data_IF_340125314434
#
_entry.id   IF_340125314434
#
_cell.length_a   1.000
_cell.length_b   1.000
_cell.length_c   1.000
_cell.angle_alpha   90.00
_cell.angle_beta   90.00
_cell.angle_gamma   90.00
#
_symmetry.space_group_name_H-M   'P 1'
#
loop_
_entity.id
_entity.type
_entity.pdbx_description
1 polymer ?
#
# COMPACT_ATOMS: atom_id res chain seq x y z
N UNK A 1 -67.76 3.93 26.58
CA UNK A 1 -67.81 3.87 24.82
C UNK A 1 -66.37 5.15 24.48
N UNK A 2 -65.84 4.14 23.56
CA UNK A 2 -64.67 4.78 23.23
C UNK A 2 -64.04 6.05 22.27
N UNK A 3 -63.65 6.36 21.73
CA UNK A 3 -62.79 6.17 20.24
C UNK A 3 -61.66 7.07 20.41
N UNK A 4 -60.20 6.49 20.29
CA UNK A 4 -58.97 7.43 19.29
C UNK A 4 -58.26 7.97 20.32
N UNK A 5 -57.01 7.68 19.77
CA UNK A 5 -56.05 6.88 19.52
C UNK A 5 -55.03 7.37 18.09
N UNK A 6 -53.58 7.55 19.04
CA UNK A 6 -52.30 8.03 17.95
C UNK A 6 -50.84 6.80 18.62
N UNK A 7 -50.60 6.51 17.78
CA UNK A 7 -49.32 5.16 17.75
C UNK A 7 -48.45 5.37 18.02
N UNK A 8 -47.52 4.54 19.15
CA UNK A 8 -45.88 5.02 19.30
C UNK A 8 -45.15 4.39 18.28
N UNK A 9 -43.49 4.73 18.35
CA UNK A 9 -42.52 3.42 18.11
C UNK A 9 -41.94 3.11 19.28
N UNK A 10 -41.96 2.05 19.23
CA UNK A 10 -41.38 1.08 20.83
C UNK A 10 -40.06 1.73 20.73
N UNK A 11 -39.03 2.09 21.65
CA UNK A 11 -38.38 1.99 22.68
C UNK A 11 -37.15 0.71 22.44
N UNK A 12 -36.67 -0.18 21.88
CA UNK A 12 -35.67 -1.55 22.14
C UNK A 12 -34.27 -1.02 22.47
N UNK A 13 -34.17 -0.97 24.10
CA UNK A 13 -33.26 -1.12 24.87
C UNK A 13 -32.50 -2.40 24.56
N UNK A 14 -30.89 -2.58 24.30
CA UNK A 14 -30.03 -3.72 23.54
C UNK A 14 -30.08 -3.98 24.72
N UNK A 15 -30.36 -4.72 25.72
CA UNK A 15 -29.66 -5.50 26.69
C UNK A 15 -28.88 -6.59 26.11
N UNK A 16 -27.63 -6.41 26.32
CA UNK A 16 -26.75 -7.85 25.97
C UNK A 16 -25.96 -8.30 26.92
N UNK A 17 -26.55 -9.54 27.66
CA UNK A 17 -25.87 -10.02 28.47
C UNK A 17 -25.23 -11.02 28.03
N UNK A 18 -24.29 -10.78 28.81
CA UNK A 18 -22.77 -11.81 28.09
C UNK A 18 -23.30 -12.69 28.88
N UNK A 19 -23.82 -14.05 28.11
CA UNK A 19 -22.96 -15.19 29.04
C UNK A 19 -22.26 -15.87 28.38
N UNK A 20 -21.07 -15.65 29.84
CA UNK A 20 -19.66 -16.20 29.66
C UNK A 20 -20.06 -18.08 30.08
N UNK A 21 -20.63 -19.17 29.38
CA UNK A 21 -20.49 -19.97 29.30
C UNK A 21 -18.84 -20.38 28.59
N UNK A 22 -18.36 -20.93 29.59
CA UNK A 22 -16.88 -21.53 28.99
C UNK A 22 -16.23 -22.19 29.95
N UNK A 23 -17.01 -23.39 30.37
CA UNK A 23 -16.84 -24.41 30.69
C UNK A 23 -15.80 -25.34 29.52
N UNK A 24 -14.49 -25.75 29.80
CA UNK A 24 -13.38 -26.32 29.49
C UNK A 24 -12.45 -26.68 30.36
N UNK A 25 -12.57 -27.35 31.05
CA UNK A 25 -11.51 -28.02 31.82
C UNK A 25 -10.79 -28.56 31.35
N UNK A 26 -9.27 -28.19 30.93
CA UNK A 26 -8.07 -29.18 30.25
C UNK A 26 -6.59 -28.97 31.58
N UNK A 27 -6.56 -29.67 31.79
CA UNK A 27 -5.57 -30.17 32.42
C UNK A 27 -4.00 -29.75 31.82
N UNK A 28 -2.64 -29.73 32.64
CA UNK A 28 -1.24 -29.56 31.85
C UNK A 28 -0.74 -30.10 30.66
N UNK A 29 -0.32 -29.39 29.37
CA UNK A 29 0.89 -29.28 28.83
C UNK A 29 1.22 -28.33 27.89
N UNK A 30 2.19 -27.82 27.16
CA UNK A 30 2.33 -26.78 26.81
C UNK A 30 2.58 -26.85 25.47
N UNK A 31 2.09 -25.33 24.65
CA UNK A 31 2.90 -25.07 23.43
C UNK A 31 1.64 -24.88 22.28
N UNK A 32 1.37 -23.52 21.72
CA UNK A 32 0.88 -23.27 20.59
C UNK A 32 -0.77 -23.07 20.78
N UNK A 33 -0.88 -21.51 20.44
CA UNK A 33 -2.06 -20.91 20.02
C UNK A 33 -1.81 -20.00 19.43
N UNK A 34 -1.34 -19.44 18.48
CA UNK A 34 -1.36 -18.22 17.66
C UNK A 34 -1.90 -17.91 16.31
N UNK A 35 -2.10 -18.92 15.78
CA UNK A 35 -2.79 -18.83 13.89
C UNK A 35 -4.44 -18.78 14.42
N UNK A 36 -5.58 -19.13 15.14
CA UNK A 36 -6.50 -18.95 14.65
C UNK A 36 -7.31 -17.79 15.69
N UNK A 37 -7.06 -16.91 16.48
CA UNK A 37 -7.08 -15.47 16.48
C UNK A 37 -6.70 -14.06 15.73
N UNK A 38 -5.60 -14.92 15.02
CA UNK A 38 -5.13 -13.87 13.96
C UNK A 38 -5.92 -13.64 13.13
N UNK A 39 -6.49 -14.63 12.41
CA UNK A 39 -7.40 -15.04 11.08
C UNK A 39 -8.85 -14.32 11.35
N UNK A 40 -9.10 -14.71 12.69
CA UNK A 40 -10.62 -13.38 13.29
C UNK A 40 -10.61 -12.13 13.16
N UNK A 41 -9.24 -11.73 13.01
CA UNK A 41 -8.87 -10.02 13.80
C UNK A 41 -8.69 -9.70 12.24
N UNK A 42 -8.17 -10.29 11.27
CA UNK A 42 -7.93 -9.63 10.73
C UNK A 42 -9.06 -9.75 9.13
N UNK A 43 -10.11 -10.46 9.77
CA UNK A 43 -11.77 -10.95 9.02
C UNK A 43 -12.44 -9.60 9.63
N UNK A 44 -12.41 -9.30 11.51
CA UNK A 44 -12.98 -8.25 11.47
C UNK A 44 -12.57 -6.75 11.22
N UNK A 45 -11.17 -6.98 11.32
CA UNK A 45 -10.84 -5.85 10.71
C UNK A 45 -11.11 -5.27 9.00
N UNK A 46 -11.09 -5.90 8.21
CA UNK A 46 -11.80 -6.31 7.10
C UNK A 46 -13.52 -6.03 6.72
N UNK A 47 -13.81 -6.46 8.17
CA UNK A 47 -15.79 -6.11 8.01
C UNK A 47 -16.08 -4.79 8.76
N UNK A 48 -14.75 -4.51 9.28
CA UNK A 48 -15.20 -2.66 9.77
C UNK A 48 -14.72 -1.72 8.89
N UNK A 49 -13.44 -2.30 7.61
CA UNK A 49 -13.45 -1.20 6.51
C UNK A 49 -14.52 -1.36 5.88
N UNK A 50 -15.66 -1.81 5.58
CA UNK A 50 -16.69 -2.07 4.41
C UNK A 50 -18.09 -0.95 5.06
N UNK A 51 -17.80 -0.34 6.02
CA UNK A 51 -19.07 0.23 6.36
C UNK A 51 -18.73 2.11 5.96
N UNK A 52 -19.21 2.35 5.23
CA UNK A 52 -19.68 3.44 4.23
C UNK A 52 -20.20 4.37 5.16
N UNK A 53 -19.08 5.55 5.45
CA UNK A 53 -19.84 6.46 6.30
C UNK A 53 -19.27 8.18 6.03
N UNK A 54 -19.51 8.60 5.56
CA UNK A 54 -19.26 10.59 4.87
C UNK A 54 -18.80 10.66 6.29
N UNK A 55 -17.49 11.19 5.48
CA UNK A 55 -16.32 12.32 6.68
C UNK A 55 -15.31 12.69 5.65
N UNK A 56 -15.46 13.49 5.08
CA UNK A 56 -14.35 13.74 3.80
C UNK A 56 -13.15 14.72 5.04
N UNK A 57 -12.42 13.81 5.08
CA UNK A 57 -10.95 14.46 5.14
C UNK A 57 -10.32 13.96 4.01
N UNK A 58 -10.09 14.79 3.40
CA UNK A 58 -9.65 14.10 1.95
C UNK A 58 -8.19 13.75 1.84
N UNK A 59 -7.71 12.67 2.56
CA UNK A 59 -6.63 12.32 3.03
C UNK A 59 -6.38 11.16 1.50
N UNK A 60 -5.55 11.58 0.46
CA UNK A 60 -5.10 10.66 -0.21
C UNK A 60 -4.26 9.08 0.62
N UNK A 61 -4.43 8.09 -0.22
CA UNK A 61 -3.71 7.13 0.73
C UNK A 61 -2.55 7.22 0.45
N UNK A 62 -1.38 6.35 1.22
CA UNK A 62 0.25 6.69 0.63
C UNK A 62 0.35 5.25 -0.43
N UNK A 63 -0.30 4.36 0.00
CA UNK A 63 -0.33 3.40 -1.54
C UNK A 63 -1.75 3.14 -2.38
N UNK A 64 -1.89 1.83 -3.10
CA UNK A 64 -3.20 1.58 -4.07
C UNK A 64 -3.48 3.08 -5.25
N UNK A 65 -4.62 2.49 -6.03
CA UNK A 65 -4.45 2.69 -7.08
C UNK A 65 -5.00 5.17 -7.02
N UNK A 66 -5.35 4.74 -5.83
CA UNK A 66 -6.01 6.37 -5.28
C UNK A 66 -5.34 7.10 -4.94
N UNK A 67 -3.82 6.85 -4.70
CA UNK A 67 -2.26 7.37 -3.74
C UNK A 67 -1.65 7.84 -4.94
N UNK A 68 -2.16 7.56 -6.50
CA UNK A 68 -1.34 8.60 -7.25
C UNK A 68 -2.28 9.94 -7.60
N UNK A 69 -1.37 11.08 -7.66
CA UNK A 69 -2.34 12.71 -7.77
C UNK A 69 -2.84 12.20 -8.99
N UNK A 70 -4.31 12.23 -9.22
CA UNK A 70 -5.08 12.35 -10.59
C UNK A 70 -4.92 13.89 -11.37
N UNK A 71 -4.32 13.60 -12.69
CA UNK A 71 -4.48 15.16 -13.22
C UNK A 71 -4.09 14.39 -14.96
N UNK A 72 -3.73 15.56 -15.78
CA UNK A 72 -3.16 15.60 -16.79
C UNK A 72 -1.75 15.43 -16.59
N UNK A 73 -1.40 14.11 -16.89
CA UNK A 73 -0.10 13.60 -17.13
C UNK A 73 0.62 14.05 -18.59
N UNK A 74 2.20 14.49 -18.36
CA UNK A 74 2.80 14.54 -19.38
C UNK A 74 2.94 13.75 -20.02
N UNK A 75 3.83 13.45 -21.58
CA UNK A 75 3.90 12.74 -21.94
C UNK A 75 6.01 12.77 -22.11
N UNK A 76 6.26 11.56 -21.79
CA UNK A 76 7.89 11.87 -22.10
C UNK A 76 8.09 10.09 -23.41
N UNK A 77 8.71 10.17 -23.90
CA UNK A 77 9.19 9.08 -25.00
C UNK A 77 7.65 8.54 -25.13
N UNK A 78 7.22 9.51 -25.67
CA UNK A 78 5.47 8.61 -26.29
C UNK A 78 5.03 7.74 -24.90
N UNK A 79 5.54 8.04 -23.85
CA UNK A 79 4.36 6.98 -22.47
C UNK A 79 4.05 8.41 -21.52
N UNK A 80 2.98 8.03 -20.89
CA UNK A 80 2.52 8.95 -19.86
C UNK A 80 3.12 8.57 -18.68
N UNK A 81 3.60 10.09 -17.59
CA UNK A 81 4.43 10.57 -16.48
C UNK A 81 3.25 10.47 -15.21
N UNK A 82 3.22 8.74 -15.22
CA UNK A 82 1.99 8.69 -14.63
C UNK A 82 2.78 7.71 -13.37
N UNK A 83 2.52 7.59 -12.19
CA UNK A 83 3.08 6.32 -11.40
C UNK A 83 2.22 5.20 -11.64
N UNK A 84 2.95 4.28 -12.02
CA UNK A 84 1.93 2.66 -11.88
C UNK A 84 2.31 2.06 -10.28
N UNK A 85 1.42 2.17 -9.74
CA UNK A 85 1.02 2.56 -8.19
C UNK A 85 1.87 1.06 -7.92
N UNK A 86 0.82 -0.27 -8.61
CA UNK A 86 1.09 -1.43 -8.18
C UNK A 86 2.81 -2.15 -8.42
N UNK A 87 3.24 -1.62 -9.68
CA UNK A 87 4.57 -1.50 -9.87
C UNK A 87 5.90 -0.89 -8.80
N UNK A 88 5.20 0.46 -8.82
CA UNK A 88 6.52 1.07 -7.74
C UNK A 88 5.85 0.99 -6.00
N UNK A 89 5.00 0.11 -5.77
CA UNK A 89 4.97 -0.23 -4.26
C UNK A 89 5.99 -1.41 -4.00
N UNK A 90 6.25 -2.62 -5.10
CA UNK A 90 6.82 -3.15 -4.92
C UNK A 90 8.35 -2.73 -4.18
N UNK A 91 8.58 -1.64 -4.36
CA UNK A 91 9.98 -0.76 -3.76
C UNK A 91 9.71 0.08 -2.71
N UNK A 92 8.79 0.10 -2.54
CA UNK A 92 8.18 0.70 -1.10
C UNK A 92 7.97 -0.17 -0.13
N UNK A 93 8.90 0.07 1.16
CA UNK A 93 8.73 -0.55 2.12
C UNK A 93 7.43 -0.64 2.91
N UNK A 94 6.63 -2.06 3.83
CA UNK A 94 5.65 -1.91 4.42
C UNK A 94 4.27 -1.90 3.71
N UNK A 95 4.45 -1.73 2.13
CA UNK A 95 3.19 -1.87 1.37
C UNK A 95 3.15 -3.46 0.92
N UNK A 96 1.69 -3.97 1.13
CA UNK A 96 1.35 -5.39 0.70
C UNK A 96 2.07 -5.83 -0.41
N UNK A 97 2.15 -5.17 -1.24
CA UNK A 97 3.01 -5.31 -2.50
C UNK A 97 4.28 -5.78 -2.35
N UNK A 98 5.14 -5.03 -1.31
CA UNK A 98 6.41 -5.16 -1.26
C UNK A 98 6.60 -6.75 0.19
N UNK A 99 5.71 -6.70 0.50
CA UNK A 99 5.66 -7.85 1.92
C UNK A 99 5.24 -9.18 0.63
N UNK A 100 4.92 -8.89 -0.48
CA UNK A 100 4.29 -10.29 -1.12
C UNK A 100 5.98 -10.77 -1.79
N UNK A 101 6.93 -9.91 -2.49
CA UNK A 101 7.85 -9.91 -2.94
C UNK A 101 9.07 -10.75 -1.88
N UNK A 102 8.85 -9.84 -0.73
CA UNK A 102 9.86 -11.02 0.32
C UNK A 102 9.06 -11.85 0.57
N UNK A 103 7.72 -12.19 0.97
CA UNK A 103 7.38 -13.96 0.63
C UNK A 103 8.13 -14.71 -0.24
N UNK A 104 7.73 -14.42 -1.64
CA UNK A 104 8.34 -14.82 -2.49
C UNK A 104 9.60 -15.01 -2.52
N UNK A 105 10.23 -14.93 -1.67
CA UNK A 105 11.75 -14.74 -1.69
C UNK A 105 12.77 -13.50 -2.58
N UNK A 106 11.81 -12.32 -3.10
CA UNK A 106 12.78 -11.47 -3.66
C UNK A 106 12.85 -10.41 -3.16
N UNK A 107 14.11 -10.31 -2.91
CA UNK A 107 14.98 -8.56 -2.26
C UNK A 107 14.60 -7.47 -3.51
N UNK A 108 13.95 -6.60 -2.93
CA UNK A 108 13.63 -5.64 -4.56
C UNK A 108 14.56 -4.43 -3.62
N UNK A 109 15.35 -3.54 -4.57
CA UNK A 109 15.36 -1.99 -3.91
C UNK A 109 14.16 -1.55 -3.13
N UNK A 110 15.25 -0.57 -2.21
CA UNK A 110 14.09 0.39 -1.55
C UNK A 110 14.19 1.69 -2.08
N UNK A 111 12.61 1.77 -2.50
CA UNK A 111 12.42 3.38 -2.55
C UNK A 111 12.20 4.05 -1.50
N UNK A 112 12.81 5.36 -1.07
CA UNK A 112 12.18 6.49 0.12
C UNK A 112 11.11 7.40 -0.36
N UNK A 113 9.84 7.01 0.20
CA UNK A 113 8.79 7.99 0.16
C UNK A 113 7.49 7.35 -0.67
N UNK A 114 6.58 7.75 -1.22
CA UNK A 114 5.15 6.73 -1.55
C UNK A 114 5.03 7.18 -2.97
N UNK A 115 3.82 6.82 -3.59
CA UNK A 115 3.23 7.21 -4.56
C UNK A 115 3.51 8.64 -5.08
N UNK A 116 3.13 9.25 -4.04
CA UNK A 116 3.04 10.88 -4.59
C UNK A 116 4.28 11.58 -4.50
N UNK A 117 5.24 11.23 -3.57
CA UNK A 117 7.07 11.17 -4.35
C UNK A 117 7.66 10.90 -5.44
N UNK A 118 7.30 9.61 -5.88
CA UNK A 118 7.55 9.10 -6.73
C UNK A 118 6.58 9.72 -8.20
N UNK A 119 5.35 10.39 -8.12
CA UNK A 119 4.85 11.15 -8.89
C UNK A 119 5.53 12.62 -9.50
N UNK A 120 6.39 13.17 -8.20
CA UNK A 120 6.81 14.56 -7.88
C UNK A 120 8.43 14.04 -8.96
N UNK A 121 9.15 12.57 -8.34
CA UNK A 121 10.36 12.89 -8.78
C UNK A 121 9.94 12.35 -10.46
N UNK A 122 9.00 11.51 -11.10
CA UNK A 122 8.35 11.83 -12.12
C UNK A 122 8.04 13.17 -13.30
N UNK A 123 7.81 13.88 -12.34
CA UNK A 123 7.25 14.86 -12.93
C UNK A 123 8.57 16.12 -13.05
N UNK A 124 9.47 15.88 -12.06
CA UNK A 124 10.35 16.57 -12.60
C UNK A 124 11.86 15.76 -13.07
N UNK A 125 11.93 15.12 -13.08
CA UNK A 125 13.21 14.32 -13.79
C UNK A 125 13.48 13.45 -14.66
N UNK A 126 11.73 12.64 -15.26
CA UNK A 126 11.72 12.19 -16.64
C UNK A 126 11.62 12.90 -17.70
N UNK A 127 12.83 11.94 -18.60
CA UNK A 127 13.42 13.01 -19.84
C UNK A 127 14.78 13.39 -19.64
N UNK A 128 14.98 13.76 -18.63
CA UNK A 128 17.01 14.28 -18.09
C UNK A 128 17.86 13.41 -18.28
N UNK A 129 18.07 11.78 -17.92
CA UNK A 129 18.50 11.06 -17.79
C UNK A 129 19.57 10.64 -19.46
N UNK A 130 20.11 9.50 -18.99
CA UNK A 130 20.02 8.44 -19.97
C UNK A 130 19.33 7.55 -20.65
N UNK A 131 19.17 7.78 -21.63
CA UNK A 131 17.96 6.89 -22.41
C UNK A 131 19.02 5.63 -22.39
N UNK A 132 18.49 4.08 -21.91
CA UNK A 132 19.14 3.14 -21.99
C UNK A 132 18.63 2.49 -23.43
N UNK A 133 19.26 1.51 -24.16
CA UNK A 133 18.76 0.89 -25.35
C UNK A 133 17.52 -0.09 -25.32
N UNK A 134 17.07 -0.32 -24.23
CA UNK A 134 15.73 -1.20 -23.53
C UNK A 134 14.66 -0.41 -23.45
N UNK A 135 14.42 1.00 -23.94
CA UNK A 135 13.40 1.74 -23.23
C UNK A 135 13.50 1.76 -21.84
N UNK A 136 14.61 2.14 -21.24
CA UNK A 136 14.12 2.71 -19.38
C UNK A 136 15.18 4.11 -19.49
N UNK A 137 15.16 4.59 -18.45
CA UNK A 137 16.14 5.86 -18.89
C UNK A 137 16.56 5.97 -17.14
N UNK A 138 17.95 5.97 -17.07
CA UNK A 138 18.78 6.10 -15.80
C UNK A 138 19.04 7.71 -15.59
N UNK A 139 18.21 7.86 -14.48
CA UNK A 139 18.39 9.18 -13.83
C UNK A 139 19.08 9.01 -12.53
N UNK A 140 20.18 10.52 -12.40
CA UNK A 140 20.76 10.67 -11.08
C UNK A 140 19.79 12.38 -10.79
N UNK A 141 19.02 11.73 -9.76
CA UNK A 141 18.28 12.73 -8.94
C UNK A 141 18.64 13.51 -7.82
N UNK A 142 20.09 14.05 -7.72
CA UNK A 142 20.63 14.64 -7.21
C UNK A 142 20.48 14.44 -5.39
N UNK A 143 19.36 13.50 -5.09
CA UNK A 143 19.54 13.39 -3.57
C UNK A 143 19.09 12.02 -3.36
N UNK A 144 18.89 11.21 -2.38
CA UNK A 144 18.97 9.88 -1.86
C UNK A 144 17.72 9.65 -2.26
N UNK A 145 17.03 9.10 -3.09
CA UNK A 145 15.94 8.31 -3.58
C UNK A 145 15.72 7.31 -2.74
N UNK A 146 16.48 6.36 -2.34
CA UNK A 146 16.32 4.71 -2.22
C UNK A 146 17.67 4.25 -1.73
N UNK A 147 17.68 2.65 -1.66
CA UNK A 147 18.16 1.94 -1.67
C UNK A 147 18.27 0.64 -2.51
N UNK A 148 19.65 0.88 -3.34
CA UNK A 148 19.76 -0.41 -4.16
C UNK A 148 20.03 -1.57 -3.68
N UNK A 149 19.27 -2.91 -4.03
CA UNK A 149 20.00 -3.66 -3.33
C UNK A 149 20.66 -4.85 -4.58
N UNK A 150 22.08 -5.32 -4.40
CA UNK A 150 22.90 -5.65 -4.89
C UNK A 150 22.60 -7.69 -4.30
N UNK A 151 22.60 -7.99 -5.77
CA UNK A 151 22.22 -9.55 -5.88
C UNK A 151 23.48 -10.73 -5.72
N UNK A 152 24.78 -9.36 -5.80
CA UNK A 152 25.44 -10.73 -5.91
C UNK A 152 26.35 -10.36 -4.27
N UNK A 153 26.01 -9.62 -3.39
CA UNK A 153 26.41 -9.29 -2.21
C UNK A 153 25.40 -9.30 -0.91
N UNK A 154 23.93 -9.27 -1.48
CA UNK A 154 22.94 -9.64 -0.58
C UNK A 154 22.65 -8.07 -0.02
N UNK A 155 23.71 -7.30 -0.48
CA UNK A 155 23.54 -5.92 0.53
C UNK A 155 22.55 -4.70 -0.12
N UNK A 156 22.47 -4.02 0.80
CA UNK A 156 21.41 -2.27 -0.01
C UNK A 156 22.36 -1.69 0.53
N UNK A 157 22.98 -0.55 -0.42
CA UNK A 157 23.53 0.52 -0.74
C UNK A 157 22.86 1.50 -1.28
N UNK A 158 22.82 2.66 -0.36
CA UNK A 158 22.00 4.24 -0.93
C UNK A 158 22.44 4.45 -1.85
N UNK A 159 21.05 5.09 -2.73
CA UNK A 159 22.11 5.68 -3.92
C UNK A 159 21.17 7.22 -4.60
N UNK A 160 21.06 8.18 -4.95
CA UNK A 160 21.10 9.14 -5.62
C UNK A 160 20.10 8.68 -7.18
N UNK A 161 20.16 7.38 -7.55
CA UNK A 161 20.57 7.01 -9.09
C UNK A 161 19.49 5.83 -9.30
N UNK A 162 18.45 6.28 -10.12
CA UNK A 162 17.63 5.29 -10.35
C UNK A 162 17.21 5.44 -12.02
N UNK A 163 16.37 3.97 -12.16
CA UNK A 163 15.93 3.97 -13.21
C UNK A 163 14.09 4.09 -13.54
N UNK A 164 14.21 4.63 -14.41
CA UNK A 164 12.64 4.77 -14.84
C UNK A 164 12.11 3.49 -15.62
N UNK A 165 11.09 3.38 -15.65
CA UNK A 165 10.52 2.09 -16.69
C UNK A 165 9.34 2.69 -16.76
N UNK A 166 9.64 3.14 -18.22
CA UNK A 166 8.38 3.55 -18.90
C UNK A 166 7.21 2.46 -19.13
N UNK A 167 6.10 2.96 -19.81
CA UNK A 167 5.35 1.69 -20.16
C UNK A 167 3.68 2.43 -20.48
N UNK A 168 3.00 1.80 -21.15
CA UNK A 168 1.77 2.39 -21.20
C UNK A 168 0.78 2.74 -20.68
N UNK A 169 0.68 2.30 -19.04
CA UNK A 169 -0.40 2.74 -17.81
C UNK A 169 0.48 3.51 -17.15
N UNK A 170 1.74 4.05 -17.58
CA UNK A 170 2.51 4.65 -16.61
C UNK A 170 3.86 4.27 -16.15
N UNK A 171 4.58 4.91 -15.75
CA UNK A 171 6.05 4.77 -15.35
C UNK A 171 6.41 4.29 -13.91
N UNK A 172 7.34 4.00 -13.38
CA UNK A 172 7.70 3.83 -12.21
C UNK A 172 9.41 3.92 -11.77
N UNK A 173 9.74 4.08 -10.74
CA UNK A 173 11.14 4.36 -10.14
C UNK A 173 11.99 3.28 -9.56
N UNK A 174 12.93 2.80 -10.24
CA UNK A 174 13.33 1.68 -9.27
C UNK A 174 14.74 2.26 -8.77
N UNK A 175 15.12 2.04 -7.85
CA UNK A 175 16.56 2.19 -7.16
C UNK A 175 17.72 1.75 -7.68
N UNK A 176 18.57 2.29 -8.27
CA UNK A 176 19.36 1.62 -9.24
C UNK A 176 20.96 1.62 -8.78
N UNK A 177 22.04 1.14 -8.79
CA UNK A 177 23.60 1.18 -8.82
C UNK A 177 23.90 2.26 -9.00
N UNK A 178 24.89 3.39 -8.16
CA UNK A 178 25.58 4.30 -8.19
C UNK A 178 26.25 4.35 -9.32
#
# INVERSE_FOLDING_TARGET
VGTGGLASPIVIPLDIAATAIGASLFVHGGFVWNKSIQNTKDTIQKIQSSGGGKGASNRIPSYGKDSVPKGPYREVNGYPIKVKAGAQEKHIPDTPNYKQELANGKNKSIFYGDNKIAQELLDKFAGKGELLKNGRERVDFGEPIGKYYDRNTGEYHETTKGLIHYGLDGAHIVPSRP
#
